data_IF_384049333030
#
_entry.id   IF_384049333030
#
_cell.length_a   1.000
_cell.length_b   1.000
_cell.length_c   1.000
_cell.angle_alpha   90.00
_cell.angle_beta   90.00
_cell.angle_gamma   90.00
#
_symmetry.space_group_name_H-M   'P 1'
#
loop_
_entity.id
_entity.type
_entity.pdbx_description
1 polymer ?
#
# COMPACT_ATOMS: atom_id res chain seq x y z
N UNK A 1 -21.55 49.82 -62.38
CA UNK A 1 -21.92 48.34 -62.65
C UNK A 1 -21.39 47.75 -61.23
N UNK A 2 -22.00 47.57 -59.92
CA UNK A 2 -21.50 46.58 -58.52
C UNK A 2 -21.77 48.00 -57.43
N UNK A 3 -22.78 48.60 -56.88
CA UNK A 3 -22.57 48.23 -55.40
C UNK A 3 -22.61 47.57 -54.54
N UNK A 4 -21.67 47.93 -53.81
CA UNK A 4 -21.27 46.88 -52.25
C UNK A 4 -22.39 47.27 -51.29
N UNK A 5 -23.01 45.65 -51.01
CA UNK A 5 -24.07 45.44 -49.60
C UNK A 5 -22.78 45.67 -48.33
N UNK A 6 -23.63 46.82 -47.43
CA UNK A 6 -23.21 46.54 -45.88
C UNK A 6 -23.83 45.79 -45.56
N UNK A 7 -23.42 44.16 -45.42
CA UNK A 7 -24.28 43.41 -44.43
C UNK A 7 -23.92 43.77 -42.94
N UNK A 8 -25.38 43.89 -41.86
CA UNK A 8 -25.23 44.23 -40.50
C UNK A 8 -25.50 42.86 -39.80
N UNK A 9 -24.11 42.44 -39.38
CA UNK A 9 -24.03 41.29 -38.28
C UNK A 9 -24.93 41.48 -37.33
N UNK A 10 -25.94 41.08 -36.50
CA UNK A 10 -26.46 41.20 -35.76
C UNK A 10 -26.18 40.40 -35.20
N UNK A 11 -25.69 40.27 -33.45
CA UNK A 11 -25.36 39.93 -32.62
C UNK A 11 -26.51 39.46 -31.75
N UNK A 12 -27.45 38.67 -32.17
CA UNK A 12 -28.26 37.25 -31.38
C UNK A 12 -27.70 36.49 -31.10
N UNK A 13 -28.19 35.41 -30.07
CA UNK A 13 -28.50 34.20 -30.00
C UNK A 13 -26.78 33.45 -28.94
N UNK A 14 -26.68 33.74 -27.95
CA UNK A 14 -25.31 33.48 -27.26
C UNK A 14 -26.45 31.91 -26.60
N UNK A 15 -26.26 31.12 -26.82
CA UNK A 15 -27.08 29.92 -26.12
C UNK A 15 -26.98 29.67 -24.80
N UNK A 16 -27.45 29.53 -23.81
CA UNK A 16 -27.50 29.47 -22.09
C UNK A 16 -26.95 28.14 -22.04
N UNK A 17 -26.45 27.48 -22.56
CA UNK A 17 -26.04 25.71 -21.97
C UNK A 17 -24.29 26.11 -21.54
N UNK A 18 -23.86 27.11 -21.81
CA UNK A 18 -22.63 27.41 -21.60
C UNK A 18 -22.61 27.76 -20.76
N UNK A 19 -22.98 28.57 -20.68
CA UNK A 19 -23.03 29.70 -18.96
C UNK A 19 -23.55 28.97 -17.68
N UNK A 20 -24.25 27.69 -17.96
CA UNK A 20 -24.76 26.72 -16.76
C UNK A 20 -23.70 25.92 -16.87
N UNK A 21 -22.94 25.23 -17.65
CA UNK A 21 -21.58 24.63 -17.31
C UNK A 21 -20.71 25.19 -16.70
N UNK A 22 -19.95 26.79 -17.00
CA UNK A 22 -18.98 27.15 -16.24
C UNK A 22 -19.83 27.93 -15.07
N UNK A 23 -20.93 28.10 -14.63
CA UNK A 23 -21.21 27.98 -13.17
C UNK A 23 -21.41 26.81 -12.83
N UNK A 24 -21.39 25.80 -12.82
CA UNK A 24 -21.52 24.19 -12.40
C UNK A 24 -20.26 23.77 -12.32
N UNK A 25 -19.08 24.14 -13.10
CA UNK A 25 -17.62 24.24 -13.19
C UNK A 25 -17.30 25.05 -12.05
N UNK A 26 -17.78 26.16 -11.59
CA UNK A 26 -16.96 27.06 -10.57
C UNK A 26 -17.60 26.72 -9.54
N UNK A 27 -19.02 26.23 -9.78
CA UNK A 27 -19.45 26.06 -8.16
C UNK A 27 -19.00 24.58 -7.65
N UNK A 28 -18.36 23.65 -8.60
CA UNK A 28 -17.66 22.34 -7.99
C UNK A 28 -15.90 22.51 -7.49
N UNK A 29 -15.35 23.34 -8.42
CA UNK A 29 -13.96 23.94 -7.84
C UNK A 29 -14.00 24.74 -6.55
N UNK A 30 -15.38 25.47 -6.04
CA UNK A 30 -15.37 25.85 -4.99
C UNK A 30 -15.80 25.08 -3.68
N UNK A 31 -16.39 24.25 -3.87
CA UNK A 31 -16.65 23.03 -3.37
C UNK A 31 -15.51 22.03 -2.53
N UNK A 32 -14.69 21.43 -4.03
CA UNK A 32 -13.61 20.80 -3.44
C UNK A 32 -12.07 21.49 -2.80
N UNK A 33 -12.36 22.82 -3.24
CA UNK A 33 -11.24 23.63 -2.24
C UNK A 33 -11.98 23.84 -1.02
N UNK A 34 -12.73 24.22 -0.63
CA UNK A 34 -13.64 24.34 0.71
C UNK A 34 -13.54 22.89 1.78
N UNK A 35 -13.61 21.72 0.82
CA UNK A 35 -13.42 20.46 1.66
C UNK A 35 -11.59 20.45 1.94
N UNK A 36 -10.77 20.19 0.51
CA UNK A 36 -9.86 20.36 1.00
C UNK A 36 -8.62 21.22 1.99
N UNK A 37 -9.64 22.59 2.14
CA UNK A 37 -9.12 23.73 3.16
C UNK A 37 -9.97 22.91 4.81
N UNK A 38 -10.82 22.69 4.81
CA UNK A 38 -11.49 21.44 6.36
C UNK A 38 -10.07 20.68 6.58
N UNK A 39 -10.02 19.59 5.64
CA UNK A 39 -8.98 18.43 6.25
C UNK A 39 -7.67 19.60 6.18
N UNK A 40 -7.06 20.35 5.90
CA UNK A 40 -6.04 21.20 6.04
C UNK A 40 -6.25 21.54 7.14
N UNK A 41 -6.85 22.18 7.52
CA UNK A 41 -7.58 22.91 8.69
C UNK A 41 -6.89 21.89 10.19
N UNK A 42 -7.83 21.01 9.79
CA UNK A 42 -7.97 19.74 10.69
C UNK A 42 -6.38 18.61 10.77
N UNK A 43 -5.31 19.23 10.10
CA UNK A 43 -4.04 18.67 9.99
C UNK A 43 -3.28 19.50 10.55
N UNK A 44 -3.63 20.51 10.34
CA UNK A 44 -2.39 22.05 11.42
C UNK A 44 -2.39 22.07 12.29
N UNK A 45 -3.62 21.01 12.90
CA UNK A 45 -3.38 20.93 14.22
C UNK A 45 -3.24 19.61 15.12
N UNK A 46 -3.17 18.92 13.71
CA UNK A 46 -2.12 17.35 14.27
C UNK A 46 -0.94 17.41 14.55
N UNK A 47 -0.23 17.47 15.87
CA UNK A 47 1.32 17.33 16.27
C UNK A 47 1.66 16.62 15.14
N UNK A 48 1.71 15.10 14.58
CA UNK A 48 2.42 13.71 14.34
C UNK A 48 2.60 14.70 12.89
N UNK A 49 1.76 15.34 11.94
CA UNK A 49 2.60 16.35 10.93
C UNK A 49 3.20 17.14 10.56
N UNK A 50 3.88 18.16 11.84
CA UNK A 50 4.83 18.71 11.95
C UNK A 50 5.82 18.54 11.28
N UNK A 51 6.58 17.18 10.42
CA UNK A 51 7.52 17.11 10.09
C UNK A 51 7.08 17.07 8.25
N UNK A 52 6.04 16.79 8.05
CA UNK A 52 5.26 17.04 6.72
C UNK A 52 5.30 18.85 5.96
N UNK A 53 4.85 19.89 7.07
CA UNK A 53 4.52 20.92 6.67
C UNK A 53 6.44 21.67 6.56
N UNK A 54 7.17 20.91 6.78
CA UNK A 54 8.46 21.65 6.02
C UNK A 54 9.45 20.38 5.39
N UNK A 55 8.39 19.42 4.69
CA UNK A 55 9.09 18.66 3.29
C UNK A 55 9.43 19.13 2.07
N UNK A 56 11.07 19.37 2.32
CA UNK A 56 11.19 19.06 0.92
C UNK A 56 12.50 19.03 0.18
N UNK A 57 13.41 17.41 0.82
CA UNK A 57 13.72 16.56 0.24
C UNK A 57 13.26 15.41 0.66
N UNK A 58 14.01 14.53 0.06
CA UNK A 58 14.05 12.94 -0.20
C UNK A 58 13.49 12.73 1.39
N UNK A 59 12.89 11.90 1.72
CA UNK A 59 13.20 11.36 3.47
C UNK A 59 11.18 10.18 3.00
N UNK A 60 11.68 9.60 4.75
CA UNK A 60 10.36 8.62 4.33
C UNK A 60 9.83 8.50 6.10
N UNK A 61 8.69 9.40 6.38
CA UNK A 61 7.86 9.80 7.48
C UNK A 61 6.69 7.83 8.16
N UNK A 62 7.27 7.10 8.86
CA UNK A 62 6.19 6.26 9.22
C UNK A 62 5.64 6.74 10.19
N UNK A 63 3.60 6.44 10.71
CA UNK A 63 3.31 6.69 11.73
C UNK A 63 2.18 5.53 11.98
N UNK A 64 2.20 5.24 13.15
CA UNK A 64 1.06 4.32 13.78
C UNK A 64 -0.22 4.95 14.74
N UNK A 65 -1.49 4.36 13.63
CA UNK A 65 -2.15 4.79 14.32
C UNK A 65 -3.41 4.26 15.52
N UNK A 66 -3.02 4.57 16.44
CA UNK A 66 -3.81 4.06 17.85
C UNK A 66 -5.12 4.65 18.23
N UNK A 67 -6.37 3.91 17.39
CA UNK A 67 -7.53 4.51 17.48
C UNK A 67 -7.63 5.93 16.41
N UNK A 68 -8.18 6.92 17.60
CA UNK A 68 -7.56 8.43 16.88
C UNK A 68 -6.14 8.55 16.70
N UNK A 69 -5.38 8.58 17.38
CA UNK A 69 -3.97 9.07 17.84
C UNK A 69 -2.95 8.44 16.61
N UNK A 70 -2.21 9.57 16.24
CA UNK A 70 -1.43 9.75 15.13
C UNK A 70 -0.26 9.69 16.10
N UNK A 71 0.62 8.64 16.19
CA UNK A 71 2.00 8.46 16.80
C UNK A 71 3.69 7.94 15.59
N UNK A 72 4.40 8.81 16.18
CA UNK A 72 5.42 8.94 14.97
C UNK A 72 5.67 7.06 15.39
N UNK A 73 6.45 6.82 14.48
CA UNK A 73 7.18 5.16 14.48
C UNK A 73 8.96 5.93 14.52
N UNK A 74 9.62 5.28 15.42
CA UNK A 74 11.62 5.84 15.25
C UNK A 74 11.95 5.40 14.13
N UNK A 75 12.83 5.89 14.03
CA UNK A 75 13.31 5.54 12.32
C UNK A 75 14.54 4.48 12.25
N UNK A 76 14.93 3.78 13.62
CA UNK A 76 15.42 2.60 13.99
C UNK A 76 13.96 1.40 13.90
N UNK A 77 12.87 1.60 14.34
CA UNK A 77 11.82 0.54 13.95
C UNK A 77 11.29 0.52 12.37
N UNK A 78 11.66 1.36 11.26
CA UNK A 78 11.41 1.29 10.02
C UNK A 78 11.55 0.20 9.23
N UNK A 79 10.60 -0.31 8.88
CA UNK A 79 9.85 -1.79 8.68
C UNK A 79 9.30 -2.85 9.17
N UNK A 80 9.11 -2.24 10.58
CA UNK A 80 8.61 -3.35 11.45
C UNK A 80 7.21 -3.08 11.39
N UNK A 81 5.90 -3.58 11.45
CA UNK A 81 5.03 -3.36 11.14
C UNK A 81 4.48 -4.27 12.31
N UNK A 82 3.27 -4.08 13.07
CA UNK A 82 2.34 -4.69 14.23
C UNK A 82 0.93 -4.44 13.74
N UNK A 83 0.03 -5.55 13.94
CA UNK A 83 -0.87 -6.80 13.14
C UNK A 83 -2.63 -5.82 14.01
N UNK A 84 -2.14 -4.68 15.24
CA UNK A 84 -2.34 -4.39 16.14
C UNK A 84 -3.34 -2.89 15.69
N UNK A 85 -2.62 -2.25 14.50
CA UNK A 85 -2.67 -1.41 14.37
C UNK A 85 -2.93 -0.89 13.15
N UNK A 86 -3.28 0.01 12.38
CA UNK A 86 -3.13 0.84 10.84
C UNK A 86 -1.54 1.53 11.07
N UNK A 87 -1.05 1.33 9.76
CA UNK A 87 0.10 2.73 9.89
C UNK A 87 -0.15 3.24 8.91
N UNK A 88 0.44 4.54 8.51
CA UNK A 88 0.89 5.59 7.36
C UNK A 88 2.04 6.00 6.77
N UNK A 89 2.28 5.17 5.66
CA UNK A 89 3.85 6.07 5.63
C UNK A 89 3.68 6.37 4.26
N UNK A 90 4.73 7.70 4.56
CA UNK A 90 4.94 9.15 3.55
C UNK A 90 6.08 8.73 2.80
N UNK A 91 6.08 8.33 1.55
CA UNK A 91 7.75 7.90 0.96
C UNK A 91 7.51 9.41 0.34
N UNK A 92 8.86 10.21 0.63
CA UNK A 92 8.92 11.75 -0.90
C UNK A 92 10.33 10.76 -1.38
N UNK A 93 10.12 11.65 -2.65
CA UNK A 93 11.45 11.00 -3.28
C UNK A 93 10.75 12.11 -4.43
N UNK A 94 12.57 12.43 -5.18
CA UNK A 94 12.77 13.43 -6.61
C UNK A 94 12.72 12.49 -7.61
N UNK A 95 11.39 12.74 -8.24
CA UNK A 95 11.22 11.86 -9.38
C UNK A 95 11.45 12.63 -10.86
N UNK A 96 12.80 12.97 -11.30
CA UNK A 96 13.25 14.11 -12.36
C UNK A 96 13.22 15.36 -11.83
N UNK A 97 13.26 15.68 -10.84
CA UNK A 97 13.61 17.11 -10.38
C UNK A 97 12.11 17.59 -9.77
N UNK A 98 11.00 16.72 -9.94
CA UNK A 98 9.87 16.82 -9.10
C UNK A 98 9.76 16.18 -7.74
N UNK A 99 9.66 16.57 -6.43
CA UNK A 99 9.00 15.85 -5.27
C UNK A 99 7.95 15.27 -5.63
N UNK A 100 7.60 14.16 -5.46
CA UNK A 100 6.32 13.26 -5.65
C UNK A 100 6.72 12.80 -3.99
N UNK A 101 5.10 12.32 -3.69
CA UNK A 101 4.56 11.66 -1.96
C UNK A 101 3.79 10.62 -2.71
N UNK A 102 4.10 9.35 -2.54
CA UNK A 102 3.96 8.16 -2.38
C UNK A 102 3.35 7.71 -1.21
N UNK A 103 2.09 7.92 -0.44
CA UNK A 103 1.35 8.35 0.71
C UNK A 103 0.88 6.53 0.80
N UNK A 104 0.98 5.30 1.70
CA UNK A 104 0.69 4.41 1.82
C UNK A 104 -0.59 4.35 2.99
N UNK A 105 -1.19 3.62 3.34
CA UNK A 105 -2.10 3.16 4.21
C UNK A 105 -1.86 1.68 4.45
N UNK A 106 -0.94 0.99 5.72
CA UNK A 106 -1.02 -0.24 5.72
C UNK A 106 -2.27 -0.82 6.79
N UNK A 107 -2.98 -1.80 6.52
CA UNK A 107 -4.01 -2.16 6.88
C UNK A 107 -3.82 -3.83 7.53
N UNK A 108 -3.73 -3.99 9.29
CA UNK A 108 -4.26 -5.24 9.44
C UNK A 108 -5.15 -6.05 8.71
N UNK A 109 -4.06 -7.20 8.73
CA UNK A 109 -5.98 -8.73 8.11
C UNK A 109 -7.07 -8.44 8.57
N UNK A 110 -7.01 -8.37 9.87
CA UNK A 110 -8.33 -8.66 10.89
C UNK A 110 -8.57 -7.17 10.84
N UNK A 111 -8.22 -6.34 10.50
CA UNK A 111 -9.12 -4.58 10.35
C UNK A 111 -9.44 -4.95 9.53
N UNK A 112 -9.97 -5.40 8.25
CA UNK A 112 -9.93 -4.87 6.59
C UNK A 112 -11.34 -4.84 6.42
N UNK A 113 -12.30 -5.63 6.92
CA UNK A 113 -13.94 -5.56 6.89
C UNK A 113 -14.66 -4.71 7.79
N UNK A 114 -13.71 -3.70 8.95
CA UNK A 114 -14.08 -2.57 9.39
C UNK A 114 -14.15 -1.59 9.10
N UNK A 115 -13.03 -1.37 7.74
CA UNK A 115 -12.69 -0.10 7.23
C UNK A 115 -13.45 -0.02 5.80
N UNK A 116 -14.00 1.22 6.10
CA UNK A 116 -15.06 1.64 4.62
C UNK A 116 -13.78 1.99 3.16
N UNK A 117 -14.78 1.78 2.12
CA UNK A 117 -13.77 2.00 0.82
C UNK A 117 -13.19 3.06 0.98
N UNK A 118 -13.58 4.47 1.54
CA UNK A 118 -12.29 5.06 1.42
C UNK A 118 -11.31 5.68 1.85
N UNK A 119 -9.93 6.52 1.88
CA UNK A 119 -8.92 6.54 2.57
C UNK A 119 -9.38 6.96 4.22
N UNK A 120 -8.35 6.58 4.60
CA UNK A 120 -8.95 7.01 6.33
C UNK A 120 -8.82 8.15 6.58
N UNK A 121 -9.99 8.85 7.36
CA UNK A 121 -9.85 10.11 7.82
C UNK A 121 -8.32 10.92 7.92
N UNK A 122 -7.49 10.23 8.51
CA UNK A 122 -6.00 10.78 9.06
C UNK A 122 -5.31 10.60 7.59
N UNK A 123 -4.91 9.98 7.06
CA UNK A 123 -4.75 9.70 5.48
C UNK A 123 -5.09 10.79 4.76
N UNK A 124 -6.46 11.38 4.72
CA UNK A 124 -7.17 12.71 3.74
C UNK A 124 -6.69 14.08 4.19
N UNK A 125 -6.32 13.62 5.42
CA UNK A 125 -6.03 15.07 6.30
C UNK A 125 -4.41 15.53 6.16
N UNK A 126 -3.63 13.83 6.29
CA UNK A 126 -2.39 14.56 5.56
C UNK A 126 -2.25 14.55 4.22
N UNK A 127 -2.97 14.23 3.39
CA UNK A 127 -2.66 14.38 1.89
C UNK A 127 -3.11 15.95 1.48
N UNK A 128 -4.28 16.71 2.50
CA UNK A 128 -4.12 17.96 2.51
C UNK A 128 -3.52 18.92 2.63
N UNK A 129 -2.17 18.63 3.50
CA UNK A 129 -1.03 19.11 3.85
C UNK A 129 -0.60 19.30 2.76
N UNK A 130 -0.29 18.28 2.12
CA UNK A 130 0.41 17.68 0.38
C UNK A 130 -0.48 18.38 -0.94
N UNK A 131 -1.72 19.36 -0.86
CA UNK A 131 -2.33 19.43 -1.27
C UNK A 131 -3.43 18.77 -1.97
N UNK A 132 -3.33 17.58 -1.58
CA UNK A 132 -4.01 16.18 -1.98
C UNK A 132 -2.89 16.08 -3.85
N UNK A 133 -1.86 16.04 -3.84
CA UNK A 133 -0.58 15.98 -4.81
C UNK A 133 0.15 14.47 -4.40
N UNK A 134 -0.65 13.31 -3.92
CA UNK A 134 0.29 12.21 -3.27
C UNK A 134 -0.50 11.60 -4.31
N UNK A 135 0.31 10.27 -4.49
CA UNK A 135 -0.32 8.57 -4.65
C UNK A 135 -0.63 7.91 -3.67
N UNK A 136 -1.68 7.30 -3.33
CA UNK A 136 -2.68 6.40 -2.69
C UNK A 136 -2.12 5.56 -2.99
N UNK A 137 -1.55 4.52 -1.86
CA UNK A 137 -1.60 3.03 -1.90
C UNK A 137 -2.13 2.78 -0.17
N UNK A 138 -3.43 1.90 -1.02
CA UNK A 138 -3.62 1.14 0.06
C UNK A 138 -3.20 -0.56 0.16
N UNK A 139 -2.86 -0.89 1.59
CA UNK A 139 -2.39 -1.63 1.48
C UNK A 139 -2.46 -3.17 2.54
N UNK A 140 -2.52 -3.78 2.37
CA UNK A 140 -3.10 -4.65 3.11
C UNK A 140 -2.43 -6.27 3.36
N UNK A 141 -2.48 -6.08 4.59
CA UNK A 141 -1.81 -7.21 5.25
C UNK A 141 -1.63 -8.80 4.82
N UNK A 142 -0.54 -9.45 4.05
CA UNK A 142 -0.51 -10.35 3.46
C UNK A 142 -0.82 -10.48 1.72
N UNK A 143 -0.78 -9.02 1.65
CA UNK A 143 -1.06 -8.85 0.48
C UNK A 143 -0.39 -7.78 -0.16
N UNK A 144 0.44 -7.12 0.85
CA UNK A 144 1.36 -6.20 0.26
C UNK A 144 1.96 -6.05 -0.88
N UNK A 145 1.93 -4.60 -1.52
CA UNK A 145 2.81 -4.22 -3.00
C UNK A 145 4.35 -4.74 -2.60
N UNK A 146 4.57 -4.82 -3.85
CA UNK A 146 6.65 -4.87 -4.14
C UNK A 146 6.66 -3.32 -3.74
N UNK A 147 6.04 -2.27 -4.31
CA UNK A 147 6.59 -0.99 -3.79
C UNK A 147 7.04 -0.92 -2.43
N UNK A 148 5.63 -0.65 -1.52
CA UNK A 148 5.48 -0.70 -0.18
C UNK A 148 6.69 -1.59 0.73
N UNK A 149 7.45 -3.03 0.31
CA UNK A 149 8.31 -3.62 0.50
C UNK A 149 9.69 -3.05 0.07
N UNK A 150 9.72 -3.41 -0.37
CA UNK A 150 10.99 -2.22 -1.51
C UNK A 150 11.61 -1.23 -0.48
N UNK A 151 10.91 -0.36 0.02
CA UNK A 151 11.40 0.86 0.90
C UNK A 151 12.10 0.54 2.10
N UNK A 152 12.23 -0.85 2.35
CA UNK A 152 12.46 -1.66 3.53
C UNK A 152 13.90 -2.25 3.36
N UNK A 153 14.79 -2.51 3.72
CA UNK A 153 15.59 -3.77 3.65
C UNK A 153 15.28 -5.03 4.37
N UNK A 154 13.96 -4.78 5.19
CA UNK A 154 13.97 -6.19 5.75
C UNK A 154 12.86 -5.62 5.88
N UNK A 155 11.06 -5.83 5.47
CA UNK A 155 9.91 -6.00 5.84
C UNK A 155 9.25 -7.08 6.77
N UNK A 156 8.98 -6.15 7.97
CA UNK A 156 8.76 -7.30 9.06
C UNK A 156 7.65 -7.04 9.83
N UNK A 157 6.55 -7.95 9.96
CA UNK A 157 5.08 -8.51 10.16
C UNK A 157 5.10 -8.91 11.37
N UNK A 158 4.61 -8.16 12.71
CA UNK A 158 4.56 -9.00 14.37
C UNK A 158 3.39 -8.85 14.45
N UNK A 159 2.57 -9.96 15.11
CA UNK A 159 1.64 -9.76 15.86
C UNK A 159 1.63 -8.99 17.01
N UNK A 160 0.21 -8.82 17.80
CA UNK A 160 0.16 -7.74 18.64
C UNK A 160 0.51 -6.32 18.53
N UNK A 161 0.79 -5.67 19.37
CA UNK A 161 1.35 -4.16 19.41
C UNK A 161 2.97 -3.94 19.97
N UNK A 162 2.92 -2.77 20.27
CA UNK A 162 4.51 -1.73 20.62
C UNK A 162 4.94 -2.83 21.95
N UNK A 163 4.08 -2.98 22.59
CA UNK A 163 4.09 -3.40 24.30
C UNK A 163 4.49 -4.78 23.75
N UNK A 164 4.71 -5.65 22.84
CA UNK A 164 5.01 -6.63 22.72
C UNK A 164 6.64 -6.91 22.16
N UNK A 165 7.49 -5.70 21.45
CA UNK A 165 8.72 -5.30 21.16
C UNK A 165 9.47 -5.80 21.96
N UNK A 166 10.75 -6.20 21.43
CA UNK A 166 11.71 -6.42 22.67
C UNK A 166 12.12 -5.06 23.47
N UNK A 167 12.25 -5.60 24.58
CA UNK A 167 12.88 -4.35 25.53
C UNK A 167 14.50 -4.74 26.15
N UNK A 168 15.57 -3.84 25.34
CA UNK A 168 16.38 -3.91 26.18
C UNK A 168 16.99 -3.88 28.09
N UNK A 169 15.93 -3.35 28.78
CA UNK A 169 15.95 -3.02 29.82
C UNK A 169 15.12 -4.27 30.28
N UNK A 170 14.14 -5.03 29.58
CA UNK A 170 13.81 -6.24 30.50
C UNK A 170 13.85 -7.33 29.61
N UNK A 171 14.97 -8.15 29.05
CA UNK A 171 15.37 -8.59 28.21
C UNK A 171 14.09 -10.13 28.49
N UNK A 172 14.02 -10.30 29.63
CA UNK A 172 13.67 -11.84 30.30
C UNK A 172 12.33 -11.92 30.36
N UNK A 173 11.47 -10.24 29.98
CA UNK A 173 10.29 -10.54 29.70
C UNK A 173 9.72 -10.72 28.64
N UNK A 174 10.22 -11.00 26.98
CA UNK A 174 10.44 -11.13 26.29
C UNK A 174 9.72 -12.63 25.94
N UNK A 175 8.51 -12.45 25.34
CA UNK A 175 7.79 -13.97 24.80
C UNK A 175 8.19 -14.34 23.37
N UNK A 176 8.96 -15.57 23.17
CA UNK A 176 9.10 -16.03 22.09
C UNK A 176 8.76 -15.75 21.08
N UNK A 177 8.63 -15.77 19.87
CA UNK A 177 7.86 -15.66 18.27
C UNK A 177 8.41 -16.46 17.20
N UNK A 178 7.68 -17.13 16.79
CA UNK A 178 7.76 -17.79 15.22
C UNK A 178 7.73 -17.08 14.38
N UNK A 179 9.05 -17.00 13.34
CA UNK A 179 8.76 -15.47 11.86
C UNK A 179 8.61 -16.27 11.29
N UNK A 180 8.25 -16.44 9.97
CA UNK A 180 8.30 -17.54 8.58
C UNK A 180 9.37 -16.29 7.81
N UNK A 181 10.76 -16.40 7.47
CA UNK A 181 11.29 -15.65 6.22
C UNK A 181 10.71 -16.37 4.71
N UNK A 182 10.80 -15.01 4.30
CA UNK A 182 11.22 -14.97 2.43
C UNK A 182 11.82 -14.10 2.06
N UNK A 183 12.56 -14.33 1.10
CA UNK A 183 13.58 -13.01 0.37
C UNK A 183 12.59 -12.95 -0.98
N UNK A 184 12.15 -11.48 -1.06
CA UNK A 184 11.51 -10.58 -2.38
C UNK A 184 12.52 -9.75 -3.30
N UNK A 185 13.26 -10.42 -4.14
CA UNK A 185 15.16 -10.23 -5.03
C UNK A 185 15.63 -9.85 -4.18
N UNK A 186 15.96 -8.96 -3.65
CA UNK A 186 16.78 -8.37 -2.26
C UNK A 186 16.71 -8.53 -1.24
N UNK A 187 15.25 -8.21 -1.02
CA UNK A 187 14.83 -7.83 0.76
C UNK A 187 14.04 -9.10 1.14
N UNK A 188 14.52 -8.72 2.59
CA UNK A 188 13.74 -9.90 3.27
C UNK A 188 12.62 -9.55 3.77
N UNK A 189 11.95 -10.65 4.36
CA UNK A 189 9.97 -10.66 4.74
C UNK A 189 10.36 -11.35 5.61
N UNK A 190 10.07 -11.13 7.04
CA UNK A 190 9.75 -11.93 8.24
C UNK A 190 8.34 -11.00 8.50
N UNK A 191 7.61 -12.65 8.97
CA UNK A 191 6.45 -12.71 9.21
C UNK A 191 6.10 -13.59 10.29
N UNK A 192 5.11 -12.85 11.52
CA UNK A 192 4.99 -13.55 12.45
C UNK A 192 4.12 -14.77 12.22
N UNK A 193 4.00 -15.83 12.36
CA UNK A 193 2.88 -16.97 12.69
C UNK A 193 2.56 -17.22 13.43
N UNK A 194 1.71 -18.25 14.03
CA UNK A 194 1.76 -19.14 15.19
C UNK A 194 2.94 -20.31 15.59
N UNK A 195 3.28 -19.89 17.51
CA UNK A 195 4.85 -20.94 17.34
C UNK A 195 3.61 -22.22 17.52
N UNK A 196 3.82 -23.16 16.80
CA UNK A 196 2.67 -24.25 16.55
C UNK A 196 4.05 -24.85 14.96
N UNK A 197 4.48 -26.64 15.43
CA UNK A 197 5.37 -27.28 14.81
C UNK A 197 3.93 -27.50 13.48
N UNK A 198 3.06 -26.94 13.92
CA UNK A 198 2.08 -27.10 12.20
C UNK A 198 2.22 -25.65 11.12
N UNK A 199 2.87 -24.75 11.96
CA UNK A 199 3.03 -23.61 11.07
C UNK A 199 4.12 -24.09 10.41
N UNK A 200 5.38 -24.99 10.47
CA UNK A 200 5.98 -24.90 9.51
C UNK A 200 5.98 -25.75 8.29
N UNK A 201 6.78 -25.30 7.49
CA UNK A 201 6.57 -26.36 5.94
C UNK A 201 7.83 -26.11 5.19
N UNK A 202 8.03 -27.07 4.49
CA UNK A 202 8.97 -27.40 3.75
C UNK A 202 9.74 -26.60 2.69
N UNK A 203 8.96 -25.37 2.70
CA UNK A 203 9.18 -24.50 1.55
C UNK A 203 9.80 -23.10 1.26
N UNK A 204 9.78 -23.18 3.34
CA UNK A 204 10.23 -21.74 3.43
C UNK A 204 11.45 -21.66 5.00
N UNK A 205 12.18 -20.90 5.28
CA UNK A 205 12.69 -20.48 6.10
C UNK A 205 12.08 -19.72 7.45
N UNK A 206 12.29 -21.01 8.68
CA UNK A 206 12.01 -19.78 10.36
C UNK A 206 12.71 -19.21 10.92
N UNK A 207 12.05 -18.70 11.61
CA UNK A 207 13.16 -17.84 12.67
C UNK A 207 12.25 -17.94 13.95
N UNK A 208 13.12 -18.59 15.03
CA UNK A 208 12.41 -18.72 16.54
C UNK A 208 13.39 -17.77 17.39
N UNK A 209 12.90 -16.25 17.26
CA UNK A 209 13.10 -15.26 18.00
C UNK A 209 13.10 -15.39 19.68
N UNK A 210 13.61 -15.54 20.40
CA UNK A 210 13.75 -15.30 21.55
C UNK A 210 14.57 -14.21 22.27
N UNK A 211 14.57 -13.23 21.52
CA UNK A 211 14.86 -11.61 22.33
C UNK A 211 16.29 -11.62 22.07
N UNK A 212 17.21 -11.74 22.85
CA UNK A 212 18.64 -11.68 22.76
C UNK A 212 19.35 -13.12 22.10
N UNK A 213 18.42 -14.10 21.59
CA UNK A 213 19.25 -15.06 21.02
C UNK A 213 18.09 -15.60 19.69
N UNK A 214 18.35 -15.85 18.33
CA UNK A 214 17.30 -16.16 17.22
C UNK A 214 17.72 -17.46 16.80
N UNK A 215 16.51 -18.66 15.97
CA UNK A 215 17.45 -19.64 16.24
C UNK A 215 16.66 -20.01 14.83
N UNK A 216 17.37 -20.59 13.67
CA UNK A 216 16.86 -20.15 12.24
C UNK A 216 16.77 -22.16 11.44
N UNK A 217 15.40 -22.15 11.24
CA UNK A 217 15.18 -23.37 10.81
C UNK A 217 14.83 -23.60 9.30
N UNK A 218 15.53 -24.55 8.57
CA UNK A 218 15.29 -24.61 7.07
C UNK A 218 14.46 -25.94 6.33
N UNK A 219 13.23 -25.15 5.74
CA UNK A 219 12.31 -25.92 5.06
C UNK A 219 13.66 -27.13 4.21
N UNK A 220 13.49 -28.58 3.37
CA UNK A 220 14.27 -28.80 2.70
C UNK A 220 14.13 -28.36 1.19
N UNK A 221 13.20 -27.54 1.21
CA UNK A 221 12.74 -27.24 -0.23
C UNK A 221 12.89 -26.13 -0.37
N UNK A 222 13.28 -24.71 0.57
CA UNK A 222 13.78 -23.69 0.81
C UNK A 222 15.27 -23.31 -0.50
N UNK A 223 14.90 -22.06 -0.71
CA UNK A 223 15.78 -22.07 -2.03
C UNK A 223 17.40 -21.70 -0.69
N UNK A 224 18.66 -21.91 -1.67
CA UNK A 224 19.80 -21.69 -0.71
C UNK A 224 19.96 -20.36 -0.91
N UNK A 225 19.33 -18.81 -1.34
CA UNK A 225 18.98 -17.69 -1.43
C UNK A 225 18.06 -17.37 -0.58
N UNK A 226 17.34 -18.09 -0.10
CA UNK A 226 16.35 -17.99 1.49
C UNK A 226 17.16 -18.39 2.58
N UNK A 227 18.04 -19.97 2.44
CA UNK A 227 18.79 -20.17 3.60
C UNK A 227 20.05 -18.84 3.97
N UNK A 228 20.36 -18.13 2.95
CA UNK A 228 21.87 -17.38 3.14
C UNK A 228 21.20 -16.11 3.59
N UNK A 229 20.01 -15.62 2.88
CA UNK A 229 19.74 -14.65 2.95
C UNK A 229 18.77 -14.30 4.47
N UNK A 230 18.24 -15.16 4.84
CA UNK A 230 17.72 -15.26 6.67
C UNK A 230 18.89 -14.67 7.63
N UNK A 231 19.70 -15.88 7.12
CA UNK A 231 20.78 -15.46 8.20
C UNK A 231 21.67 -13.93 8.16
N UNK A 232 21.47 -13.51 7.46
CA UNK A 232 22.25 -11.81 6.99
C UNK A 232 20.81 -10.89 7.43
N UNK A 233 19.66 -10.85 7.50
CA UNK A 233 18.86 -10.10 7.69
C UNK A 233 18.35 -10.35 9.47
N UNK A 234 18.89 -11.73 9.94
CA UNK A 234 18.72 -12.05 11.23
C UNK A 234 19.75 -11.37 11.94
N UNK A 235 20.99 -11.36 11.81
CA UNK A 235 22.23 -10.67 12.14
C UNK A 235 21.70 -9.51 12.34
N UNK A 236 21.23 -8.59 11.43
CA UNK A 236 20.85 -6.73 11.26
C UNK A 236 20.09 -6.63 12.52
N UNK A 237 18.87 -7.62 12.58
CA UNK A 237 17.90 -7.56 13.72
C UNK A 237 18.35 -7.77 14.89
N UNK A 238 19.43 -8.91 15.69
CA UNK A 238 19.97 -8.97 16.36
C UNK A 238 21.10 -7.77 16.61
N UNK A 239 21.92 -7.36 15.69
CA UNK A 239 22.86 -6.09 16.34
C UNK A 239 21.98 -5.23 16.72
N UNK A 240 20.32 -4.78 16.45
CA UNK A 240 19.83 -3.57 16.95
C UNK A 240 19.84 -3.68 18.29
N UNK A 241 19.64 -5.66 18.94
CA UNK A 241 19.03 -6.08 20.43
C UNK A 241 20.30 -6.07 21.02
N UNK A 242 21.82 -6.01 20.68
CA UNK A 242 22.87 -6.38 21.07
C UNK A 242 23.25 -7.65 21.18
N UNK A 243 22.38 -8.55 20.40
CA UNK A 243 21.86 -9.78 20.67
C UNK A 243 22.79 -10.86 20.31
N UNK A 244 23.02 -12.25 20.41
CA UNK A 244 23.61 -13.20 19.65
C UNK A 244 22.94 -14.52 18.57
N UNK A 245 23.13 -14.32 17.80
CA UNK A 245 22.97 -15.34 16.46
C UNK A 245 22.95 -16.84 17.16
N UNK A 246 22.19 -17.57 17.24
CA UNK A 246 22.27 -19.46 18.05
C UNK A 246 22.12 -19.89 16.85
N UNK A 247 23.11 -20.66 15.82
CA UNK A 247 22.71 -21.06 14.91
C UNK A 247 22.61 -22.50 14.99
N UNK A 248 21.59 -22.99 14.96
CA UNK A 248 21.24 -24.29 15.46
C UNK A 248 20.27 -24.78 13.96
N UNK A 249 21.24 -25.51 12.99
CA UNK A 249 20.74 -26.25 11.73
C UNK A 249 20.18 -27.18 11.74
N UNK A 250 18.96 -27.20 11.33
CA UNK A 250 17.99 -28.58 11.44
C UNK A 250 17.44 -28.18 10.28
N UNK A 251 17.87 -29.24 9.65
CA UNK A 251 17.07 -29.43 8.00
C UNK A 251 16.51 -30.60 7.99
N UNK A 252 15.13 -30.55 7.89
CA UNK A 252 13.94 -31.38 7.71
C UNK A 252 14.57 -33.19 7.49
N UNK A 253 15.49 -33.10 7.00
CA UNK A 253 16.00 -34.51 6.63
C UNK A 253 16.78 -35.00 7.93
N UNK A 254 17.25 -34.20 9.02
CA UNK A 254 17.91 -34.26 10.07
C UNK A 254 16.42 -34.87 11.18
N UNK A 255 15.86 -36.28 10.90
CA UNK A 255 15.04 -36.40 11.65
C UNK A 255 15.37 -36.96 13.53
N UNK A 256 15.18 -35.87 14.02
CA UNK A 256 15.67 -36.06 15.51
C UNK A 256 14.41 -35.02 16.72
N UNK A 257 13.84 -35.91 16.87
CA UNK A 257 13.30 -35.38 18.29
C UNK A 257 12.62 -34.50 18.95
N UNK A 258 12.46 -33.91 20.22
CA UNK A 258 12.13 -32.72 20.51
C UNK A 258 14.01 -31.64 20.42
N UNK A 259 14.28 -31.14 20.25
CA UNK A 259 15.23 -30.33 20.22
C UNK A 259 15.13 -28.25 20.13
N UNK A 260 16.07 -27.80 20.14
CA UNK A 260 16.02 -26.53 21.13
C UNK A 260 14.97 -25.47 20.32
N UNK A 261 14.72 -25.86 19.10
CA UNK A 261 13.56 -24.98 18.27
C UNK A 261 12.19 -25.40 18.03
N UNK A 262 12.19 -26.97 18.51
CA UNK A 262 10.58 -27.42 17.93
C UNK A 262 10.25 -27.41 19.67
N UNK A 263 10.79 -27.95 21.10
CA UNK A 263 11.09 -27.77 22.11
C UNK A 263 9.60 -26.61 22.88
N UNK A 264 9.79 -25.22 21.97
CA UNK A 264 9.31 -24.33 22.26
C UNK A 264 8.21 -24.10 21.45
N UNK A 265 7.60 -25.03 20.55
CA UNK A 265 6.17 -24.48 20.13
C UNK A 265 5.34 -25.87 20.27
N UNK A 266 3.96 -25.52 19.89
CA UNK A 266 2.95 -25.96 20.41
C UNK A 266 2.35 -26.82 19.40
N UNK A 267 1.86 -27.61 19.32
CA UNK A 267 1.32 -28.96 18.02
C UNK A 267 -0.71 -28.07 17.97
N UNK A 268 -0.74 -26.86 18.39
CA UNK A 268 -1.91 -26.65 18.13
C UNK A 268 -2.76 -26.11 16.69
N UNK A 269 -3.27 -26.40 15.72
CA UNK A 269 -3.99 -26.63 14.45
C UNK A 269 -3.74 -24.84 14.24
N UNK A 270 -3.17 -24.54 12.94
CA UNK A 270 -2.65 -23.43 12.56
C UNK A 270 -3.53 -23.42 10.80
N UNK A 271 -4.12 -21.87 11.04
CA UNK A 271 -5.22 -21.39 10.09
C UNK A 271 -4.11 -21.23 9.36
N UNK A 272 -4.80 -21.51 7.62
CA UNK A 272 -3.65 -21.34 6.10
C UNK A 272 -4.00 -19.54 6.55
N UNK A 273 -2.85 -19.39 5.85
CA UNK A 273 -2.28 -18.02 5.65
C UNK A 273 -2.96 -17.72 4.84
N UNK A 274 -3.26 -15.97 4.24
CA UNK A 274 -4.16 -15.23 3.23
C UNK A 274 -2.85 -15.42 2.09
N UNK A 275 -3.03 -15.98 1.24
CA UNK A 275 -1.64 -16.11 0.17
C UNK A 275 -2.46 -15.24 -1.74
N UNK A 276 -1.28 -14.35 -1.59
CA UNK A 276 -2.23 -13.76 -3.06
C UNK A 276 -2.18 -14.76 -4.20
N UNK A 277 -3.08 -13.94 -5.11
CA UNK A 277 -3.25 -14.92 -6.34
C UNK A 277 -1.75 -15.57 -7.10
N UNK A 278 -1.70 -16.21 -7.95
CA UNK A 278 -0.26 -16.68 -8.26
C UNK A 278 -0.04 -16.26 -9.61
N UNK A 279 -1.04 -15.88 -10.28
CA UNK A 279 -1.85 -15.05 -11.51
C UNK A 279 -2.82 -15.11 -11.93
N UNK A 280 -2.76 -13.37 -12.26
CA UNK A 280 -3.99 -12.79 -12.73
C UNK A 280 -3.95 -12.08 -14.07
N UNK A 281 -4.94 -12.47 -14.96
CA UNK A 281 -4.73 -11.50 -16.31
C UNK A 281 -4.84 -10.01 -16.01
N UNK A 282 -4.05 -9.49 -16.63
CA UNK A 282 -4.32 -8.02 -16.85
C UNK A 282 -5.34 -7.81 -17.50
N UNK A 283 -6.51 -6.45 -16.94
CA UNK A 283 -7.77 -6.31 -17.13
C UNK A 283 -7.72 -4.66 -17.33
N UNK A 284 -8.33 -4.15 -18.04
CA UNK A 284 -8.49 -3.18 -17.93
C UNK A 284 -9.91 -2.07 -18.48
N UNK A 285 -10.44 -1.16 -17.22
CA UNK A 285 -11.84 -0.70 -17.40
C UNK A 285 -11.60 0.61 -16.94
N UNK A 286 -12.54 1.30 -17.36
CA UNK A 286 -12.85 3.22 -17.45
C UNK A 286 -14.13 2.80 -17.06
N UNK A 287 -14.29 3.82 -15.68
CA UNK A 287 -15.21 4.30 -14.84
C UNK A 287 -15.71 5.78 -15.43
N UNK A 288 -17.30 5.34 -15.89
CA UNK A 288 -17.66 6.68 -16.35
C UNK A 288 -18.90 6.94 -16.36
N UNK A 289 -19.51 8.34 -16.24
CA UNK A 289 -21.06 8.38 -15.99
C UNK A 289 -21.08 9.61 -17.48
N UNK A 290 -21.03 9.09 -18.42
CA UNK A 290 -21.93 9.56 -20.10
C UNK A 290 -22.86 9.03 -19.81
N UNK A 291 -23.26 7.87 -19.65
CA UNK A 291 -24.79 7.17 -19.92
C UNK A 291 -26.02 7.87 -18.66
N UNK A 292 -25.31 9.20 -17.64
CA UNK A 292 -26.32 9.42 -16.73
C UNK A 292 -25.91 8.40 -15.41
N UNK A 293 -25.29 7.80 -15.51
CA UNK A 293 -24.82 6.53 -14.15
C UNK A 293 -23.58 6.54 -14.67
N UNK A 294 -22.56 6.27 -13.16
CA UNK A 294 -21.65 5.87 -13.10
C UNK A 294 -21.57 4.42 -13.37
N UNK A 295 -20.55 3.86 -14.19
CA UNK A 295 -20.08 2.28 -14.88
C UNK A 295 -19.04 1.73 -14.89
N UNK A 296 -18.55 0.69 -14.94
CA UNK A 296 -17.49 0.22 -14.97
C UNK A 296 -17.61 -0.54 -16.66
N UNK A 297 -16.53 -0.05 -17.74
CA UNK A 297 -16.79 -0.60 -18.81
C UNK A 297 -15.55 -1.07 -19.48
N UNK A 298 -15.96 -2.33 -20.18
CA UNK A 298 -14.43 -3.08 -20.13
C UNK A 298 -13.83 -2.06 -21.12
N UNK A 299 -11.94 -2.40 -21.32
CA UNK A 299 -11.25 -1.78 -22.41
C UNK A 299 -10.57 -2.63 -22.95
N UNK A 300 -9.85 -3.39 -22.05
CA UNK A 300 -8.70 -4.43 -22.31
C UNK A 300 -8.67 -6.06 -21.56
N UNK A 301 -8.12 -6.88 -22.20
CA UNK A 301 -8.02 -8.48 -21.54
C UNK A 301 -7.00 -9.21 -21.89
N UNK A 302 -5.93 -9.49 -21.25
CA UNK A 302 -4.81 -10.23 -20.87
C UNK A 302 -4.00 -8.98 -21.97
N UNK A 303 -3.91 -8.27 -22.31
CA UNK A 303 -3.01 -7.59 -23.36
C UNK A 303 -3.48 -5.90 -23.28
N UNK A 304 -2.59 -5.36 -22.00
CA UNK A 304 -2.94 -3.53 -21.74
C UNK A 304 -1.87 -2.56 -22.46
N UNK A 305 -2.52 -1.71 -23.24
CA UNK A 305 -1.87 -0.68 -23.68
C UNK A 305 -2.46 0.33 -23.24
N UNK A 306 -1.50 1.50 -22.88
CA UNK A 306 -1.52 3.00 -22.43
C UNK A 306 -2.71 3.54 -23.20
N UNK A 307 -2.42 3.54 -24.94
CA UNK A 307 -3.98 3.59 -25.63
C UNK A 307 -5.08 3.69 -25.22
N UNK A 308 -5.20 2.62 -24.04
CA UNK A 308 -6.73 2.40 -24.03
C UNK A 308 -7.42 3.66 -22.57
N UNK A 309 -5.94 4.16 -21.86
CA UNK A 309 -6.63 5.40 -20.85
C UNK A 309 -7.40 6.37 -21.60
N UNK A 310 -8.31 6.68 -21.22
CA UNK A 310 -9.28 7.72 -21.65
C UNK A 310 -8.83 9.14 -20.43
N UNK A 311 -8.72 10.52 -21.06
CA UNK A 311 -8.26 11.44 -19.92
C UNK A 311 -9.26 12.17 -19.39
N UNK A 312 -10.60 11.78 -20.08
CA UNK A 312 -11.83 12.00 -19.51
C UNK A 312 -12.52 11.37 -18.36
N UNK A 313 -11.59 10.14 -18.54
CA UNK A 313 -12.78 9.42 -17.44
C UNK A 313 -11.83 8.64 -16.09
N UNK A 314 -11.80 8.18 -15.55
CA UNK A 314 -11.48 7.11 -14.58
C UNK A 314 -11.01 6.41 -15.12
N UNK A 315 -9.92 5.42 -14.99
CA UNK A 315 -9.36 4.36 -15.23
C UNK A 315 -8.47 2.85 -14.16
N UNK A 316 -9.21 2.00 -14.69
CA UNK A 316 -8.85 0.66 -13.82
C UNK A 316 -8.39 -0.08 -14.12
N UNK A 317 -6.77 -0.23 -13.79
CA UNK A 317 -5.64 -1.39 -14.25
C UNK A 317 -5.80 -2.56 -13.80
N UNK A 318 -6.02 -3.43 -13.51
CA UNK A 318 -5.90 -4.38 -12.71
C UNK A 318 -5.26 -5.45 -13.22
N UNK A 319 -3.92 -5.62 -12.65
CA UNK A 319 -2.61 -6.29 -12.44
C UNK A 319 -2.49 -7.43 -11.44
N UNK A 320 -1.07 -8.29 -11.32
CA UNK A 320 -1.05 -9.24 -10.46
C UNK A 320 -0.39 -8.49 -9.32
N UNK A 321 0.03 -7.57 -9.56
CA UNK A 321 0.56 -6.38 -8.47
C UNK A 321 -0.57 -5.52 -7.76
N UNK A 322 -1.85 -5.41 -8.21
CA UNK A 322 -2.48 -4.63 -7.36
C UNK A 322 -3.63 -4.18 -8.48
N UNK A 323 -4.75 -3.13 -8.38
CA UNK A 323 -5.78 -2.26 -8.85
C UNK A 323 -4.83 -0.96 -9.15
N UNK A 324 -4.32 -0.32 -10.41
CA UNK A 324 -4.04 0.80 -10.49
C UNK A 324 -5.38 1.80 -10.64
N UNK A 325 -5.54 2.52 -10.63
CA UNK A 325 -6.39 3.37 -10.68
C UNK A 325 -6.16 4.83 -11.03
N UNK A 326 -6.00 4.98 -12.15
CA UNK A 326 -5.84 6.18 -13.01
C UNK A 326 -6.76 7.30 -13.02
N UNK A 327 -6.91 8.26 -12.48
CA UNK A 327 -7.73 9.68 -12.68
C UNK A 327 -7.41 10.83 -13.53
N UNK A 328 -8.37 10.73 -14.62
CA UNK A 328 -7.89 11.51 -16.14
C UNK A 328 -8.07 12.73 -16.04
N UNK A 329 -7.27 13.92 -16.28
CA UNK A 329 -7.08 15.36 -16.06
C UNK A 329 -8.90 15.94 -16.13
N UNK A 330 -9.73 15.50 -16.96
CA UNK A 330 -10.70 16.49 -16.97
C UNK A 330 -12.13 14.87 -16.84
N UNK A 331 -11.86 13.54 -15.42
CA UNK A 331 -12.62 13.19 -15.14
C UNK A 331 -13.58 13.90 -14.36
N UNK A 332 -15.00 13.57 -14.39
CA UNK A 332 -16.03 14.13 -13.86
C UNK A 332 -16.08 13.79 -12.45
N UNK A 333 -16.31 15.25 -12.01
CA UNK A 333 -16.15 14.54 -10.07
C UNK A 333 -17.22 13.70 -9.95
N UNK A 334 -18.48 13.11 -10.22
CA UNK A 334 -18.82 12.01 -9.43
C UNK A 334 -18.26 10.79 -9.88
N UNK A 335 -17.40 10.71 -10.84
CA UNK A 335 -16.35 9.66 -11.45
C UNK A 335 -15.19 9.55 -10.16
N UNK A 336 -14.87 10.86 -9.58
CA UNK A 336 -13.95 10.99 -8.68
C UNK A 336 -14.08 11.02 -7.63
N UNK A 337 -15.44 11.27 -7.29
CA UNK A 337 -15.98 11.23 -5.92
C UNK A 337 -16.40 9.87 -5.63
N UNK A 338 -16.36 8.57 -7.13
CA UNK A 338 -16.67 7.26 -6.70
C UNK A 338 -15.79 6.16 -6.71
N UNK A 339 -14.69 7.05 -7.09
CA UNK A 339 -13.37 6.07 -6.91
C UNK A 339 -13.30 4.70 -6.20
N UNK A 340 -13.20 4.80 -5.02
CA UNK A 340 -12.58 3.95 -3.73
C UNK A 340 -13.68 3.21 -3.70
N UNK A 341 -15.30 3.69 -3.32
CA UNK A 341 -16.48 2.69 -3.61
C UNK A 341 -16.31 1.98 -5.02
N UNK A 342 -16.22 2.54 -5.85
CA UNK A 342 -16.22 1.29 -7.31
C UNK A 342 -15.23 0.89 -7.06
N UNK A 343 -13.89 0.81 -6.48
CA UNK A 343 -12.79 0.31 -6.46
C UNK A 343 -13.15 -1.35 -5.65
N UNK A 344 -13.73 -0.92 -4.56
CA UNK A 344 -13.96 -1.85 -3.43
C UNK A 344 -14.99 -2.78 -4.14
N UNK A 345 -16.16 -2.38 -4.83
CA UNK A 345 -17.30 -3.09 -5.34
C UNK A 345 -16.08 -4.34 -6.65
N UNK A 346 -15.73 -4.00 -7.42
CA UNK A 346 -14.88 -4.33 -8.35
C UNK A 346 -13.87 -5.12 -8.16
N UNK A 347 -13.49 -4.88 -6.90
CA UNK A 347 -12.48 -5.98 -6.20
C UNK A 347 -13.50 -7.19 -5.11
N UNK A 348 -14.38 -6.72 -4.46
CA UNK A 348 -15.29 -7.87 -4.25
C UNK A 348 -16.03 -8.65 -5.18
N UNK A 349 -15.62 -7.84 -6.74
CA UNK A 349 -15.96 -9.53 -7.47
C UNK A 349 -15.29 -10.04 -8.26
N UNK A 350 -13.85 -9.84 -7.66
CA UNK A 350 -12.84 -10.32 -8.43
C UNK A 350 -12.66 -12.01 -7.29
N UNK A 351 -11.83 -12.68 -7.29
CA UNK A 351 -11.32 -14.03 -6.39
C UNK A 351 -10.47 -13.14 -5.45
N UNK A 352 -10.30 -12.04 -5.54
CA UNK A 352 -9.05 -11.44 -4.40
C UNK A 352 -9.47 -10.01 -3.65
N UNK A 353 -10.40 -9.89 -3.28
CA UNK A 353 -10.77 -8.76 -2.67
C UNK A 353 -9.86 -7.59 -1.89
N UNK A 354 -8.78 -8.58 -1.42
CA UNK A 354 -8.04 -7.66 -0.68
C UNK A 354 -6.62 -7.17 -0.99
N UNK A 355 -7.06 -7.50 -2.11
CA UNK A 355 -5.47 -6.31 -3.18
C UNK A 355 -5.30 -5.25 -2.84
N UNK A 356 -4.08 -4.81 -3.18
CA UNK A 356 -3.59 -3.55 -2.92
C UNK A 356 -4.32 -2.32 -4.22
N UNK A 357 -4.92 -1.20 -3.60
CA UNK A 357 -4.77 -0.12 -4.77
C UNK A 357 -3.44 0.74 -4.79
N UNK A 358 -3.47 1.56 -5.92
CA UNK A 358 -2.66 2.27 -6.22
C UNK A 358 -3.64 3.12 -7.09
N UNK A 359 -3.84 4.51 -6.28
CA UNK A 359 -4.76 5.70 -6.75
C UNK A 359 -4.07 6.58 -7.47
N UNK A 360 -3.54 7.30 -8.35
CA UNK A 360 -2.77 8.02 -8.97
C UNK A 360 -4.28 9.28 -9.71
N UNK A 361 -3.38 10.60 -9.54
CA UNK A 361 -4.07 11.60 -11.05
C UNK A 361 -3.13 11.41 -12.13
N UNK A 362 -3.49 12.36 -12.95
CA UNK A 362 -2.90 12.69 -13.62
C UNK A 362 -2.02 13.62 -13.95
N UNK A 363 -0.81 13.26 -14.22
CA UNK A 363 0.54 14.36 -13.92
C UNK A 363 1.25 13.74 -12.62
N UNK A 364 0.98 12.71 -11.62
CA UNK A 364 1.61 12.30 -10.88
C UNK A 364 2.61 10.88 -11.62
N UNK A 365 4.02 10.84 -10.81
CA UNK A 365 4.82 9.87 -11.63
C UNK A 365 5.27 9.10 -10.63
N UNK A 366 4.47 7.98 -11.34
CA UNK A 366 4.81 6.68 -10.84
C UNK A 366 5.74 5.66 -11.75
N UNK A 367 7.31 5.09 -10.83
CA UNK A 367 7.41 4.02 -12.12
C UNK A 367 7.21 2.57 -12.09
N UNK A 368 6.31 2.27 -11.38
CA UNK A 368 5.36 1.43 -11.37
C UNK A 368 4.58 0.73 -12.46
N UNK A 369 3.33 2.16 -12.00
CA UNK A 369 2.47 2.20 -13.10
C UNK A 369 2.83 2.69 -14.68
N UNK A 370 4.51 3.09 -14.69
CA UNK A 370 4.93 2.99 -16.41
C UNK A 370 4.70 1.57 -16.79
N UNK A 371 5.97 0.57 -15.48
CA UNK A 371 5.93 -0.91 -16.15
C UNK A 371 4.72 -1.78 -16.35
N UNK A 372 3.87 -1.21 -16.21
CA UNK A 372 2.30 -2.55 -16.15
C UNK A 372 2.11 -2.69 -17.76
N UNK A 373 2.54 -1.44 -18.42
CA UNK A 373 2.04 -1.68 -19.88
C UNK A 373 2.76 -2.51 -20.94
N UNK A 374 1.82 -3.26 -21.53
CA UNK A 374 2.53 -4.66 -22.71
C UNK A 374 2.64 -3.34 -23.93
N UNK A 375 2.44 -2.23 -24.01
CA UNK A 375 2.74 -1.33 -25.14
C UNK A 375 4.27 -1.79 -26.79
N UNK A 376 5.16 -2.91 -25.61
CA UNK A 376 6.49 -3.12 -26.04
C UNK A 376 6.42 -4.14 -26.41
N UNK A 377 5.47 -5.03 -26.14
CA UNK A 377 5.14 -7.21 -27.08
C UNK A 377 4.71 -6.93 -28.43
#
# INVERSE_FOLDING_TARGET
MSSFNRSSYRFDDYDGSDADQYAQYGSTENQDNKDLEKRREKAENEVAWEPVKKVDKEQMIIWRLEGANVKPVEAQDYGIFYNDAIYIVLKVANKQRKICYDLHFWIPFGLVEEIGPEPLQKVMELSALLNDQVIYHKEIEYFESSILKNYFKTFIVLRGGVETAFDEKEPKKYKPRLLRFKTNHNKGELREVPPSKKALNSHYVFVLDKGLSMLQWNGSFCSEKDRSSASSHIEDFLKRRKGKLTREFYDEEDLLGLNSFTSVLNDDPVDPMPTPPKYIDKVMYRLSDDNGKLQLIPVYHGHISRNGLDPTDVNFIDTSDGLYIYIGPTASKREREGVWREAEKYLNSTVCPTRPIHCLNAGQKSYEFDEIWDDYN
#
